data_IF_148837919509
#
_entry.id   IF_148837919509
#
_cell.length_a   1.000
_cell.length_b   1.000
_cell.length_c   1.000
_cell.angle_alpha   90.00
_cell.angle_beta   90.00
_cell.angle_gamma   90.00
#
_symmetry.space_group_name_H-M   'P 1'
#
loop_
_entity.id
_entity.type
_entity.pdbx_description
1 polymer ?
#
# COMPACT_ATOMS: atom_id res chain seq x y z
N UNK A 1 -2.10 -2.05 8.08
CA UNK A 1 -1.10 -0.94 7.28
C UNK A 1 -1.07 -2.08 5.96
N UNK A 2 -0.86 -3.29 5.80
CA UNK A 2 -0.61 -4.12 4.59
C UNK A 2 -1.67 -4.23 4.03
N UNK A 3 -3.25 -4.48 4.12
CA UNK A 3 -4.74 -4.12 3.89
C UNK A 3 -4.51 -2.73 3.27
N UNK A 4 -3.76 -1.72 3.45
CA UNK A 4 -4.04 -0.30 3.44
C UNK A 4 -3.35 -0.11 1.70
N UNK A 5 -2.04 -1.38 1.67
CA UNK A 5 -1.54 -0.68 0.72
C UNK A 5 -1.75 -1.87 -0.36
N UNK A 6 -2.76 -2.99 0.15
CA UNK A 6 -3.56 -3.93 -0.89
C UNK A 6 -4.81 -3.15 -1.60
N UNK A 7 -5.22 -1.99 -0.68
CA UNK A 7 -6.28 -1.05 -0.93
C UNK A 7 -5.88 -0.27 -2.13
N UNK A 8 -4.30 0.06 -1.47
CA UNK A 8 -4.01 1.50 -2.72
C UNK A 8 -3.80 0.60 -4.18
N UNK A 9 -3.44 -0.45 -4.05
CA UNK A 9 -3.31 -1.27 -5.40
C UNK A 9 -4.18 -1.84 -6.18
N UNK A 10 -5.13 -2.02 -5.82
CA UNK A 10 -7.08 -2.39 -6.06
C UNK A 10 -7.40 -1.21 -6.29
N UNK A 11 -7.37 -0.05 -5.71
CA UNK A 11 -8.23 1.27 -5.98
C UNK A 11 -7.37 2.47 -5.90
N UNK A 12 -6.42 2.66 -7.04
CA UNK A 12 -5.53 3.91 -6.33
C UNK A 12 -6.38 5.06 -5.95
N UNK A 13 -8.00 5.79 -6.09
CA UNK A 13 -8.98 6.39 -5.71
C UNK A 13 -8.92 6.51 -4.29
N UNK A 14 -8.03 5.25 -3.83
CA UNK A 14 -8.42 5.50 -2.03
C UNK A 14 -7.39 6.02 -0.95
N UNK A 15 -7.57 7.73 -1.71
CA UNK A 15 -6.67 8.21 -0.42
C UNK A 15 -6.74 8.40 1.20
N UNK A 16 -7.72 7.49 1.37
CA UNK A 16 -7.84 6.82 2.85
C UNK A 16 -6.57 6.22 3.37
N UNK A 17 -6.80 5.09 2.05
CA UNK A 17 -5.54 4.20 2.05
C UNK A 17 -4.17 4.42 1.97
N UNK A 18 -4.08 5.55 0.78
CA UNK A 18 -3.10 6.07 0.75
C UNK A 18 -2.05 6.97 1.90
N UNK A 19 -3.17 7.41 2.60
CA UNK A 19 -2.72 8.78 4.32
C UNK A 19 -1.86 7.56 4.71
N UNK A 20 -2.39 6.52 4.76
CA UNK A 20 -2.14 5.12 5.92
C UNK A 20 -0.89 4.98 5.56
N UNK A 21 -0.46 4.99 4.28
CA UNK A 21 0.84 3.75 3.97
C UNK A 21 1.73 4.78 3.56
N UNK A 22 1.85 6.23 3.08
CA UNK A 22 2.76 6.71 2.53
C UNK A 22 3.73 7.13 2.79
N UNK A 23 3.82 7.07 4.49
CA UNK A 23 4.93 7.45 5.59
C UNK A 23 4.78 6.14 6.50
N UNK A 24 4.46 5.28 6.03
CA UNK A 24 4.43 4.13 6.99
C UNK A 24 4.71 2.99 6.30
N UNK A 25 6.67 2.30 6.47
CA UNK A 25 7.46 2.60 7.17
C UNK A 25 7.75 4.13 6.39
N UNK A 26 8.86 4.64 7.32
CA UNK A 26 8.85 6.50 7.28
C UNK A 26 9.86 6.61 5.89
N UNK A 27 9.43 7.63 5.65
CA UNK A 27 9.66 7.73 4.11
C UNK A 27 10.16 9.38 3.72
N UNK A 28 10.15 9.89 5.02
CA UNK A 28 10.26 11.43 4.93
C UNK A 28 9.47 12.14 4.35
N UNK A 29 8.30 11.46 3.85
CA UNK A 29 7.37 12.43 3.83
C UNK A 29 6.00 13.23 4.69
N UNK A 30 6.64 14.00 4.64
CA UNK A 30 5.73 15.03 6.29
C UNK A 30 4.54 15.57 5.71
N UNK A 31 3.97 16.46 6.53
CA UNK A 31 2.58 16.88 6.63
C UNK A 31 2.74 18.18 5.45
N UNK A 32 3.75 19.09 5.47
CA UNK A 32 4.29 19.74 4.49
C UNK A 32 3.90 19.46 2.84
N UNK A 33 4.39 18.13 2.77
CA UNK A 33 4.80 17.24 1.75
C UNK A 33 3.36 17.01 0.99
N UNK A 34 2.31 16.31 2.31
CA UNK A 34 0.72 15.67 1.74
C UNK A 34 0.25 17.08 2.01
N UNK A 35 0.08 17.97 2.28
CA UNK A 35 -0.57 19.07 2.01
C UNK A 35 -0.91 19.96 0.87
N UNK A 36 0.78 20.02 0.22
CA UNK A 36 0.64 20.40 -1.29
C UNK A 36 0.31 19.60 -2.09
N UNK A 37 0.76 18.20 -2.24
CA UNK A 37 -0.07 17.23 -2.65
C UNK A 37 -1.65 16.98 -2.60
N UNK A 38 -2.22 17.37 -1.75
CA UNK A 38 -3.39 17.62 -1.41
C UNK A 38 -4.37 18.91 -2.00
N UNK A 39 -3.34 19.78 -2.31
CA UNK A 39 -3.89 21.07 -2.59
C UNK A 39 -3.69 20.97 -4.26
N UNK A 40 -2.71 20.28 -4.92
CA UNK A 40 -2.51 20.00 -5.91
C UNK A 40 -3.31 18.76 -6.68
N UNK A 41 -3.84 18.00 -5.91
CA UNK A 41 -4.74 16.85 -6.53
C UNK A 41 -6.33 17.26 -6.37
N UNK A 42 -6.81 18.51 -5.99
CA UNK A 42 -8.16 18.96 -5.68
C UNK A 42 -8.28 20.17 -6.76
N UNK A 43 -6.92 21.01 -6.69
CA UNK A 43 -7.27 21.50 -8.11
C UNK A 43 -7.11 20.43 -9.60
N UNK A 44 -6.61 19.81 -9.67
CA UNK A 44 -6.59 18.50 -10.97
C UNK A 44 -8.07 17.61 -10.71
N UNK A 45 -8.42 17.75 -9.48
CA UNK A 45 -10.09 16.53 -9.49
C UNK A 45 -9.18 14.89 -9.49
N UNK A 46 -8.18 14.75 -9.05
CA UNK A 46 -7.26 13.32 -8.59
C UNK A 46 -7.60 13.43 -7.33
N UNK A 47 -7.36 11.73 -7.33
CA UNK A 47 -6.59 10.91 -6.17
C UNK A 47 -5.05 11.88 -5.94
N UNK A 48 -4.97 11.44 -4.58
CA UNK A 48 -3.39 11.61 -3.60
C UNK A 48 -1.85 10.86 -4.81
N UNK A 49 -3.18 9.52 -5.02
CA UNK A 49 -1.98 8.56 -5.61
C UNK A 49 -1.61 8.87 -6.91
N UNK A 50 -3.33 9.41 -8.14
CA UNK A 50 -3.09 9.88 -9.06
C UNK A 50 -2.53 11.06 -9.09
N UNK A 51 -2.27 12.27 -8.54
CA UNK A 51 -1.60 13.53 -8.73
C UNK A 51 -0.59 13.78 -8.40
N UNK A 52 0.31 12.17 -7.66
CA UNK A 52 1.71 12.33 -7.61
C UNK A 52 2.69 12.03 -8.50
N UNK A 53 1.76 11.50 -9.38
CA UNK A 53 2.66 11.47 -11.00
C UNK A 53 2.34 12.37 -12.05
N UNK A 54 1.85 13.39 -11.62
CA UNK A 54 1.80 14.98 -12.68
C UNK A 54 3.32 15.29 -12.57
N UNK A 55 3.33 15.52 -13.74
CA UNK A 55 4.69 16.17 -14.45
C UNK A 55 4.72 18.43 -13.70
N UNK A 56 3.23 18.21 -13.69
CA UNK A 56 3.27 20.08 -12.77
C UNK A 56 3.20 19.75 -11.38
N UNK A 57 2.80 19.14 -10.65
CA UNK A 57 3.35 18.34 -9.13
C UNK A 57 4.67 19.39 -8.87
N UNK A 58 5.85 19.04 -9.70
CA UNK A 58 6.82 19.70 -9.48
C UNK A 58 7.13 21.01 -9.04
N UNK A 59 6.32 22.00 -9.45
CA UNK A 59 6.29 23.66 -9.27
C UNK A 59 5.52 24.07 -8.17
N UNK A 60 4.97 23.24 -7.82
CA UNK A 60 4.27 23.48 -6.13
C UNK A 60 5.28 22.47 -4.98
N UNK A 61 5.73 21.10 -5.25
CA UNK A 61 6.12 20.75 -4.04
C UNK A 61 8.14 20.28 -5.17
N UNK A 62 8.98 20.40 -4.61
CA UNK A 62 10.22 20.51 -4.69
C UNK A 62 11.00 19.66 -3.77
N UNK A 63 12.65 19.28 -4.01
CA UNK A 63 13.34 18.84 -3.38
C UNK A 63 12.92 17.35 -2.53
N UNK A 64 13.56 17.22 -0.95
CA UNK A 64 13.28 16.01 -0.46
C UNK A 64 12.11 14.93 -0.38
N UNK A 65 10.72 15.79 -0.38
CA UNK A 65 9.78 15.39 0.20
C UNK A 65 9.44 15.18 -1.18
N UNK A 66 9.03 15.64 -2.48
CA UNK A 66 8.65 14.96 -3.72
C UNK A 66 9.45 14.00 -4.33
N UNK A 67 11.05 14.07 -4.36
CA UNK A 67 11.49 12.88 -4.41
C UNK A 67 11.32 11.35 -3.81
N UNK A 68 11.28 11.55 -2.43
CA UNK A 68 10.38 10.84 -1.37
C UNK A 68 9.12 10.08 -2.06
N UNK A 69 8.28 11.25 -2.41
CA UNK A 69 6.95 10.46 -3.04
C UNK A 69 6.83 10.13 -4.00
N UNK A 70 7.91 10.39 -4.80
CA UNK A 70 7.67 9.80 -5.92
C UNK A 70 7.96 8.68 -6.17
N UNK A 71 9.66 8.63 -5.36
CA UNK A 71 9.89 6.87 -5.39
C UNK A 71 9.38 6.19 -4.65
N UNK A 72 8.33 6.36 -3.68
CA UNK A 72 7.30 5.79 -3.34
C UNK A 72 6.17 4.99 -4.22
N UNK A 73 5.79 6.67 -4.92
CA UNK A 73 4.21 5.97 -5.22
C UNK A 73 5.24 4.92 -6.81
N UNK A 74 5.99 5.57 -7.19
CA UNK A 74 6.74 4.80 -8.79
C UNK A 74 6.65 3.23 -8.37
N UNK A 75 7.52 2.76 -7.25
CA UNK A 75 7.84 1.98 -6.68
C UNK A 75 6.50 1.07 -6.47
N UNK A 76 5.39 1.64 -5.83
CA UNK A 76 4.13 1.25 -5.60
C UNK A 76 3.26 1.29 -7.26
N UNK A 77 3.49 1.95 -7.97
CA UNK A 77 3.13 1.82 -9.29
C UNK A 77 3.14 0.20 -9.69
N UNK A 78 4.32 0.40 -9.90
CA UNK A 78 5.09 -1.14 -10.56
C UNK A 78 4.60 -2.21 -9.48
N UNK A 79 4.30 -2.48 -8.29
CA UNK A 79 3.82 -3.65 -8.20
C UNK A 79 1.99 -3.88 -8.22
N UNK A 80 1.32 -2.45 -8.24
CA UNK A 80 0.68 -2.69 -8.92
C UNK A 80 0.03 -3.16 -10.31
N UNK A 81 0.91 -2.74 -10.85
CA UNK A 81 1.31 -3.34 -12.81
C UNK A 81 1.59 -5.14 -11.86
N UNK A 82 2.49 -5.47 -11.33
CA UNK A 82 2.83 -6.95 -11.44
C UNK A 82 1.78 -7.63 -10.78
N UNK A 83 0.54 -7.01 -9.96
CA UNK A 83 -0.95 -7.64 -9.55
C UNK A 83 -1.77 -7.88 -9.92
N UNK A 84 -1.80 -7.22 -11.43
CA UNK A 84 -2.69 -7.90 -12.45
C UNK A 84 -2.39 -8.82 -13.21
N UNK A 85 -0.94 -9.46 -13.09
CA UNK A 85 -0.24 -10.55 -14.11
C UNK A 85 -0.08 -11.60 -12.54
N UNK A 86 0.43 -11.23 -11.77
CA UNK A 86 1.36 -12.08 -10.87
C UNK A 86 0.65 -11.63 -9.13
N UNK A 87 -0.55 -12.05 -8.93
CA UNK A 87 -1.35 -11.59 -7.73
C UNK A 87 -0.52 -12.01 -6.17
N UNK A 88 -0.09 -12.87 -6.52
CA UNK A 88 0.53 -13.51 -5.12
C UNK A 88 2.38 -13.04 -5.26
N UNK A 89 2.73 -12.97 -6.17
CA UNK A 89 4.25 -12.59 -6.61
C UNK A 89 4.36 -10.75 -6.25
N UNK A 90 3.01 -10.05 -6.34
CA UNK A 90 2.83 -8.91 -6.14
C UNK A 90 2.89 -8.64 -4.56
N UNK A 91 2.03 -9.25 -4.16
CA UNK A 91 2.07 -9.26 -2.44
C UNK A 91 3.10 -9.64 -1.84
N UNK A 92 4.02 -10.52 -2.06
CA UNK A 92 4.91 -10.81 -1.25
C UNK A 92 6.28 -9.75 -1.98
N UNK A 93 6.33 -9.18 -2.84
CA UNK A 93 7.21 -8.67 -2.82
C UNK A 93 6.63 -6.99 -2.99
N UNK A 94 5.43 -6.40 -2.04
CA UNK A 94 5.27 -5.98 -1.64
C UNK A 94 5.82 -5.89 -0.20
N UNK A 95 5.35 -6.87 0.64
CA UNK A 95 6.12 -7.58 2.17
C UNK A 95 7.63 -7.05 2.10
N UNK A 96 8.19 -7.81 1.02
CA UNK A 96 9.98 -7.79 1.06
C UNK A 96 10.36 -5.98 0.72
N UNK A 97 9.43 -5.65 -0.36
CA UNK A 97 9.90 -4.13 -0.86
C UNK A 97 9.70 -2.95 0.16
N UNK A 98 8.54 -3.46 1.49
CA UNK A 98 8.31 -2.41 2.30
C UNK A 98 9.30 -2.19 3.16
N UNK A 99 10.26 -3.55 3.31
CA UNK A 99 10.60 -4.05 4.42
C UNK A 99 10.10 -4.22 6.00
N UNK A 100 8.82 -4.49 5.50
CA UNK A 100 8.01 -4.57 6.70
C UNK A 100 8.06 -5.63 7.84
N UNK A 101 8.81 -6.86 7.89
CA UNK A 101 9.43 -7.61 8.90
C UNK A 101 10.74 -6.67 9.51
N UNK A 102 11.25 -5.61 8.87
CA UNK A 102 12.69 -4.96 9.79
C UNK A 102 11.68 -4.06 10.22
N UNK A 103 10.77 -3.33 10.02
CA UNK A 103 10.22 -2.47 10.69
C UNK A 103 9.07 -2.13 11.64
N UNK A 104 8.37 -3.53 11.83
CA UNK A 104 7.73 -4.21 12.78
C UNK A 104 8.82 -4.38 13.94
N UNK A 105 9.92 -5.26 13.74
CA UNK A 105 11.31 -5.38 15.04
C UNK A 105 11.64 -3.65 15.38
N UNK A 106 11.75 -2.77 14.57
CA UNK A 106 12.02 -1.31 15.26
C UNK A 106 10.70 -0.72 15.75
N UNK A 107 9.44 -0.61 15.87
CA UNK A 107 8.67 0.23 15.97
C UNK A 107 7.64 -1.29 17.01
N UNK A 108 7.99 -1.90 17.15
CA UNK A 108 7.50 -3.03 18.48
C UNK A 108 8.21 -2.66 19.73
N UNK A 109 7.21 -2.98 20.91
CA UNK A 109 7.83 -2.71 22.45
C UNK A 109 8.16 -4.19 22.49
N UNK A 110 8.85 -4.61 21.97
CA UNK A 110 8.95 -6.15 22.43
C UNK A 110 9.31 -6.79 20.57
N UNK A 111 10.70 -7.71 21.13
CA UNK A 111 10.84 -8.81 19.97
C UNK A 111 9.29 -9.73 19.83
N UNK A 112 8.85 -10.17 20.80
CA UNK A 112 7.81 -10.87 20.45
C UNK A 112 6.54 -10.61 19.91
N UNK A 113 6.27 -8.65 20.37
CA UNK A 113 5.59 -8.37 20.29
C UNK A 113 5.29 -8.23 18.57
N UNK A 114 6.49 -7.87 17.82
CA UNK A 114 7.24 -7.54 16.19
C UNK A 114 6.90 -9.19 15.57
N UNK A 115 7.18 -10.23 16.39
CA UNK A 115 7.15 -11.57 15.68
C UNK A 115 5.41 -12.21 15.84
N UNK A 116 4.48 -11.65 16.69
CA UNK A 116 2.95 -11.62 16.99
C UNK A 116 2.41 -10.92 15.66
N UNK A 117 3.35 -9.34 15.44
CA UNK A 117 2.58 -9.03 14.68
C UNK A 117 3.06 -9.41 12.81
N UNK A 118 4.06 -10.17 13.10
CA UNK A 118 4.69 -10.38 11.40
C UNK A 118 3.79 -11.98 11.62
N UNK A 119 3.31 -12.50 12.29
CA UNK A 119 2.85 -13.80 12.74
C UNK A 119 1.08 -13.63 11.80
N UNK A 120 0.87 -12.29 12.32
CA UNK A 120 -0.41 -11.62 11.52
C UNK A 120 -0.76 -11.27 9.92
N UNK A 121 0.89 -10.79 9.55
CA UNK A 121 1.07 -10.84 8.43
C UNK A 121 1.19 -11.79 7.77
N UNK A 122 2.05 -12.95 8.11
CA UNK A 122 2.06 -14.36 7.51
C UNK A 122 0.86 -15.13 7.54
N UNK A 123 -0.42 -15.01 8.31
CA UNK A 123 -1.66 -15.52 8.04
C UNK A 123 -2.37 -14.54 7.24
N UNK A 124 -2.09 -13.60 7.04
CA UNK A 124 -3.52 -12.92 6.12
C UNK A 124 -3.12 -12.95 4.63
N UNK A 125 -1.37 -13.23 4.67
CA UNK A 125 -0.58 -13.47 3.05
C UNK A 125 -1.03 -14.79 3.35
N UNK A 126 -0.88 -15.74 3.66
CA UNK A 126 -1.33 -17.38 3.12
C UNK A 126 -2.75 -17.64 3.10
N UNK A 127 -3.93 -16.86 3.76
CA UNK A 127 -5.79 -16.95 2.91
C UNK A 127 -5.48 -15.95 1.79
N UNK A 128 -4.66 -14.87 1.65
CA UNK A 128 -5.15 -14.51 0.32
C UNK A 128 -4.61 -15.39 -0.40
N UNK A 129 -3.87 -15.85 -0.41
CA UNK A 129 -3.07 -16.76 -1.92
C UNK A 129 -4.06 -18.04 -1.74
N UNK A 130 -4.62 -18.42 -0.78
CA UNK A 130 -5.63 -19.54 -1.14
C UNK A 130 -6.59 -19.45 -1.89
N UNK A 131 -7.38 -17.63 -1.39
CA UNK A 131 -8.54 -17.13 -2.38
C UNK A 131 -7.72 -16.81 -3.79
N UNK A 132 -6.43 -16.21 -3.66
CA UNK A 132 -6.53 -15.82 -4.92
C UNK A 132 -5.52 -17.19 -6.46
N UNK A 133 -5.47 -18.27 -5.10
CA UNK A 133 -5.74 -19.60 -6.33
C UNK A 133 -6.40 -20.85 -6.22
N UNK A 134 -7.52 -20.41 -5.29
CA UNK A 134 -8.88 -21.01 -5.33
C UNK A 134 -8.46 -22.62 -5.02
N UNK A 135 -9.60 -23.79 -4.53
CA UNK A 135 -9.49 -24.79 -4.45
C UNK A 135 -10.51 -25.56 -4.94
N UNK A 136 -10.60 -26.98 -4.65
CA UNK A 136 -12.35 -27.80 -5.32
C UNK A 136 -13.06 -27.45 -5.06
N UNK A 137 -13.38 -26.62 -4.24
CA UNK A 137 -14.41 -25.77 -3.53
C UNK A 137 -15.11 -24.55 -4.01
N UNK A 138 -13.93 -23.42 -4.21
CA UNK A 138 -13.84 -22.06 -4.56
C UNK A 138 -13.23 -21.73 -5.51
N UNK A 139 -13.90 -20.84 -6.57
CA UNK A 139 -13.07 -20.75 -7.98
C UNK A 139 -11.86 -19.54 -7.26
N UNK A 140 -10.81 -19.70 -8.01
CA UNK A 140 -9.52 -18.70 -7.87
C UNK A 140 -9.86 -16.96 -8.08
N UNK A 141 -10.28 -16.29 -6.78
CA UNK A 141 -10.81 -14.80 -6.82
C UNK A 141 -9.46 -13.90 -7.74
N UNK A 142 -9.92 -12.39 -8.01
CA UNK A 142 -9.23 -11.77 -7.90
C UNK A 142 -8.52 -11.22 -7.01
N UNK A 143 -7.47 -10.33 -6.97
CA UNK A 143 -7.07 -9.70 -5.71
C UNK A 143 -7.98 -8.51 -5.24
N UNK A 144 -8.26 -7.73 -5.87
CA UNK A 144 -9.72 -6.86 -5.44
C UNK A 144 -10.68 -7.73 -5.22
N UNK A 145 -11.23 -8.51 -5.28
CA UNK A 145 -12.53 -9.36 -4.70
C UNK A 145 -11.83 -9.85 -3.47
N UNK A 146 -10.45 -10.24 -3.23
CA UNK A 146 -9.89 -11.07 -1.92
C UNK A 146 -9.69 -9.32 -1.08
N UNK A 147 -9.65 -8.30 -1.82
CA UNK A 147 -8.65 -7.06 -0.81
C UNK A 147 -10.39 -6.66 -0.07
N UNK A 148 -11.59 -6.61 -1.06
CA UNK A 148 -12.62 -6.31 -0.74
C UNK A 148 -13.64 -6.81 0.27
N UNK A 149 -13.40 -8.38 0.01
CA UNK A 149 -13.47 -9.48 1.10
C UNK A 149 -12.61 -9.07 2.53
N UNK A 150 -12.26 -8.83 2.81
CA UNK A 150 -11.53 -8.09 3.77
C UNK A 150 -11.73 -6.55 4.34
N UNK A 151 -11.73 -6.30 3.57
CA UNK A 151 -12.35 -4.40 3.61
C UNK A 151 -13.98 -4.72 5.19
N UNK A 152 -14.83 -5.88 4.45
CA UNK A 152 -16.30 -6.05 4.78
C UNK A 152 -15.95 -6.67 5.88
N UNK A 153 -15.11 -7.54 5.89
CA UNK A 153 -14.81 -8.00 7.49
C UNK A 153 -14.85 -7.47 8.58
N UNK A 154 -13.93 -6.36 8.20
CA UNK A 154 -12.91 -5.56 9.50
C UNK A 154 -14.40 -4.57 9.87
N UNK A 155 -15.31 -4.38 9.00
CA UNK A 155 -16.47 -3.63 9.14
C UNK A 155 -17.68 -3.76 10.47
N UNK A 156 -17.48 -5.37 10.21
CA UNK A 156 -18.76 -6.38 11.44
C UNK A 156 -17.44 -6.44 12.49
#
# INVERSE_FOLDING_TARGET
DLLAYLRVLTNPEDDSAFLRIVNTPKREIGPATLQKLGEWANQRNKSLFHASFDLGLSQHLTGRGLESLQRFTHWLGGIAQQAEREPVAAVRDLIRGVDYESWLFETSTSPKAAEMRMKNVNTLFGWMTEMLEGNDLDEPMTLTQVVTRFTLRDMM
#
